data_IF_580028557028
#
_entry.id   IF_580028557028
#
_cell.length_a   1.000
_cell.length_b   1.000
_cell.length_c   1.000
_cell.angle_alpha   90.00
_cell.angle_beta   90.00
_cell.angle_gamma   90.00
#
_symmetry.space_group_name_H-M   'P 1'
#
loop_
_entity.id
_entity.type
_entity.pdbx_description
1 polymer ?
#
# COMPACT_ATOMS: atom_id res chain seq x y z
N UNK A 1 -12.23 -4.79 -2.34
CA UNK A 1 -12.82 -3.56 -1.91
C UNK A 1 -12.02 -1.85 -1.27
N UNK A 2 -11.80 -1.44 -1.69
CA UNK A 2 -10.69 -0.21 -1.73
C UNK A 2 -11.51 0.56 -0.75
N UNK A 3 -10.34 0.79 0.46
CA UNK A 3 -11.14 1.91 1.35
C UNK A 3 -10.64 3.14 1.05
N UNK A 4 -11.76 4.16 0.64
CA UNK A 4 -11.65 5.03 0.34
C UNK A 4 -11.89 6.05 1.90
N UNK A 5 -10.72 6.57 2.46
CA UNK A 5 -11.02 6.90 3.55
C UNK A 5 -12.65 8.56 2.87
N UNK A 6 -13.37 8.23 3.93
CA UNK A 6 -14.20 9.37 3.78
C UNK A 6 -14.03 10.22 4.96
N UNK A 7 -14.07 11.69 4.68
CA UNK A 7 -13.73 12.72 5.76
C UNK A 7 -15.58 13.49 5.80
N UNK A 8 -16.76 12.50 6.13
CA UNK A 8 -17.36 13.02 6.35
C UNK A 8 -18.16 12.68 8.16
N UNK A 9 -16.83 11.97 8.77
CA UNK A 9 -17.60 11.85 10.33
C UNK A 9 -16.75 13.04 11.08
N UNK A 10 -17.02 14.40 10.96
CA UNK A 10 -17.15 15.22 12.11
C UNK A 10 -18.53 15.66 11.91
N UNK A 11 -20.01 15.46 12.20
CA UNK A 11 -20.90 15.74 12.42
C UNK A 11 -20.73 16.67 14.19
N UNK A 12 -20.97 18.02 14.06
CA UNK A 12 -21.39 18.22 15.43
C UNK A 12 -20.89 20.35 15.92
N UNK A 13 -21.11 20.65 15.10
CA UNK A 13 -21.59 22.37 15.34
C UNK A 13 -22.00 23.31 14.52
N UNK A 14 -23.19 23.45 14.51
CA UNK A 14 -23.75 24.39 13.48
C UNK A 14 -23.68 26.05 14.22
N UNK A 15 -23.21 26.79 13.41
CA UNK A 15 -23.50 27.92 13.70
C UNK A 15 -22.48 29.33 12.94
N UNK A 16 -22.42 30.13 12.43
CA UNK A 16 -22.15 31.07 11.59
C UNK A 16 -21.12 32.14 12.63
N UNK A 17 -19.81 32.27 11.68
CA UNK A 17 -19.38 33.95 11.43
C UNK A 17 -18.17 33.37 11.13
N UNK A 18 -17.80 34.26 9.84
CA UNK A 18 -16.83 34.87 9.63
C UNK A 18 -15.86 35.58 10.43
N UNK A 19 -14.97 34.73 11.23
CA UNK A 19 -13.75 35.44 11.75
C UNK A 19 -12.55 34.88 11.34
N UNK A 20 -11.85 36.56 10.80
CA UNK A 20 -10.67 36.17 10.35
C UNK A 20 -9.61 35.93 11.27
N UNK A 21 -9.03 34.61 11.92
CA UNK A 21 -8.04 34.63 12.51
C UNK A 21 -6.47 34.31 11.81
N UNK A 22 -5.53 34.98 11.40
CA UNK A 22 -4.20 35.29 10.57
C UNK A 22 -3.08 34.86 12.40
N UNK A 23 -2.56 33.93 12.27
CA UNK A 23 -1.29 33.60 12.90
C UNK A 23 -0.97 32.31 12.55
N UNK A 24 0.11 31.85 12.14
CA UNK A 24 0.64 30.85 12.25
C UNK A 24 0.63 29.56 11.38
N UNK A 25 -0.30 29.52 10.34
CA UNK A 25 -0.12 28.88 9.70
C UNK A 25 0.86 29.15 8.15
N UNK A 26 1.85 28.51 7.94
CA UNK A 26 2.86 28.69 7.01
C UNK A 26 2.83 26.88 7.01
N UNK A 27 2.42 26.84 5.74
CA UNK A 27 3.12 25.21 5.29
C UNK A 27 2.09 23.98 5.67
N UNK A 28 1.02 24.13 5.25
CA UNK A 28 -0.03 23.26 4.65
C UNK A 28 -1.16 23.58 3.60
N UNK A 29 -1.35 24.61 2.75
CA UNK A 29 -1.95 24.60 1.65
C UNK A 29 -1.67 23.53 0.27
N UNK A 30 -0.66 22.61 0.61
CA UNK A 30 -0.03 21.91 -1.04
C UNK A 30 -0.87 21.03 -1.21
N UNK A 31 -2.01 20.32 -0.79
CA UNK A 31 -2.17 19.09 -0.84
C UNK A 31 -3.48 18.99 -1.37
N UNK A 32 -4.13 19.52 -1.83
CA UNK A 32 -5.39 18.85 -2.97
C UNK A 32 -5.15 18.22 -4.04
N UNK A 33 -4.43 17.73 -4.43
CA UNK A 33 -4.63 16.97 -5.92
C UNK A 33 -4.91 15.81 -5.90
N UNK A 34 -5.82 15.91 -5.37
CA UNK A 34 -6.71 14.46 -5.50
C UNK A 34 -7.41 14.36 -7.14
N UNK A 35 -5.51 13.86 -7.69
CA UNK A 35 -5.97 13.05 -9.29
C UNK A 35 -7.19 12.72 -9.87
N UNK A 36 -7.97 13.19 -10.44
CA UNK A 36 -8.83 12.27 -10.89
C UNK A 36 -8.37 11.37 -12.23
N UNK A 37 -8.35 10.02 -11.40
CA UNK A 37 -7.72 8.90 -12.85
C UNK A 37 -8.76 8.63 -13.60
N UNK A 38 -8.09 9.77 -14.89
CA UNK A 38 -8.59 9.52 -16.16
C UNK A 38 -8.29 8.23 -17.14
N UNK A 39 -9.41 7.10 -16.84
CA UNK A 39 -9.23 5.66 -17.69
C UNK A 39 -9.35 5.99 -19.16
N UNK A 40 -9.71 7.02 -19.91
CA UNK A 40 -10.16 7.10 -20.79
C UNK A 40 -9.10 7.81 -22.06
N UNK A 41 -7.61 8.02 -21.53
CA UNK A 41 -6.44 7.98 -21.90
C UNK A 41 -5.69 6.86 -22.48
N UNK A 42 -6.06 5.73 -21.85
CA UNK A 42 -5.19 4.68 -21.49
C UNK A 42 -5.77 3.33 -22.76
N UNK A 43 -5.14 2.73 -23.28
CA UNK A 43 -5.21 1.75 -24.03
C UNK A 43 -6.07 0.34 -23.40
N UNK A 44 -6.47 -0.57 -24.46
CA UNK A 44 -6.82 -1.71 -23.91
C UNK A 44 -6.02 -2.28 -23.01
N UNK A 45 -4.83 -2.64 -23.41
CA UNK A 45 -3.87 -3.22 -23.11
C UNK A 45 -2.92 -2.98 -21.38
N UNK A 46 -3.26 -1.50 -21.62
CA UNK A 46 -2.95 -0.95 -20.44
C UNK A 46 -3.89 -0.73 -19.39
N UNK A 47 -5.19 -0.71 -19.33
CA UNK A 47 -6.59 -1.18 -19.02
C UNK A 47 -6.60 -2.36 -18.65
N UNK A 48 -6.25 -3.33 -19.08
CA UNK A 48 -6.26 -5.08 -18.70
C UNK A 48 -5.06 -5.41 -18.14
N UNK A 49 -3.78 -4.64 -17.79
CA UNK A 49 -2.81 -4.45 -16.98
C UNK A 49 -2.93 -3.85 -15.54
N UNK A 50 -4.10 -2.85 -15.83
CA UNK A 50 -4.08 -2.35 -14.38
C UNK A 50 -4.97 -3.39 -13.32
N UNK A 51 -5.81 -4.15 -14.16
CA UNK A 51 -6.82 -5.24 -13.23
C UNK A 51 -5.38 -6.44 -12.64
N UNK A 52 -4.53 -6.17 -13.39
CA UNK A 52 -3.51 -7.33 -13.02
C UNK A 52 -2.67 -7.64 -12.02
N UNK A 53 -2.37 -8.04 -11.01
CA UNK A 53 -1.48 -8.44 -10.00
C UNK A 53 -0.66 -9.66 -10.03
N UNK A 54 0.30 -8.69 -9.85
CA UNK A 54 1.84 -10.17 -9.55
C UNK A 54 2.10 -10.53 -8.40
N UNK A 55 2.87 -11.24 -8.21
CA UNK A 55 3.69 -11.66 -6.62
C UNK A 55 5.05 -11.03 -6.97
N UNK A 56 5.66 -10.72 -5.90
CA UNK A 56 6.88 -10.48 -6.18
C UNK A 56 7.75 -11.11 -6.29
N UNK A 57 7.95 -12.07 -6.32
CA UNK A 57 9.03 -13.15 -6.46
C UNK A 57 8.65 -13.45 -8.05
N UNK A 58 7.84 -13.22 -8.83
CA UNK A 58 7.70 -13.16 -10.54
C UNK A 58 8.80 -12.03 -10.56
N UNK A 59 8.49 -11.16 -10.25
CA UNK A 59 9.95 -9.64 -10.40
C UNK A 59 11.42 -9.84 -9.80
N UNK A 60 11.35 -10.94 -8.90
CA UNK A 60 13.01 -11.28 -8.24
C UNK A 60 13.97 -11.66 -8.93
N UNK A 61 14.68 -11.45 -8.52
CA UNK A 61 16.44 -12.22 -8.91
C UNK A 61 15.83 -13.92 -8.64
N UNK A 62 16.11 -14.97 -9.21
CA UNK A 62 16.44 -16.21 -9.12
C UNK A 62 17.34 -17.09 -9.17
N UNK A 63 17.64 -17.87 -8.68
CA UNK A 63 18.68 -19.38 -8.60
C UNK A 63 18.04 -20.20 -9.76
N UNK A 64 19.09 -20.89 -10.65
CA UNK A 64 18.90 -21.59 -11.64
C UNK A 64 17.83 -22.82 -11.27
N UNK A 65 17.32 -22.68 -9.64
CA UNK A 65 16.32 -24.23 -9.28
C UNK A 65 14.87 -22.94 -9.39
N UNK A 66 15.33 -21.60 -9.79
CA UNK A 66 13.60 -21.00 -10.18
C UNK A 66 12.83 -20.30 -8.08
N UNK A 67 14.49 -20.40 -7.43
CA UNK A 67 14.01 -20.13 -6.08
C UNK A 67 14.44 -18.29 -5.84
N UNK A 68 13.97 -17.62 -5.23
CA UNK A 68 14.16 -16.07 -5.28
C UNK A 68 15.28 -15.92 -4.20
N UNK A 69 16.51 -15.43 -4.57
CA UNK A 69 17.76 -15.09 -4.32
C UNK A 69 17.47 -14.48 -3.06
N UNK A 70 18.31 -14.61 -1.99
CA UNK A 70 18.47 -13.96 -0.43
C UNK A 70 20.07 -13.44 -0.80
N UNK A 71 20.24 -11.71 -0.34
CA UNK A 71 18.86 -10.87 -0.08
C UNK A 71 18.01 -11.16 -1.25
N UNK A 72 16.90 -10.46 -1.21
CA UNK A 72 16.07 -10.40 -2.29
C UNK A 72 16.24 -8.95 -3.03
N UNK A 73 16.54 -9.44 -4.41
CA UNK A 73 16.91 -8.31 -5.41
C UNK A 73 15.74 -8.28 -6.49
N UNK A 74 15.58 -7.04 -6.99
CA UNK A 74 14.42 -6.86 -8.18
C UNK A 74 15.51 -7.47 -9.21
N UNK A 75 14.95 -8.03 -10.64
CA UNK A 75 15.80 -8.32 -11.55
C UNK A 75 14.88 -6.92 -12.44
N UNK A 76 15.77 -6.32 -13.22
CA UNK A 76 14.91 -5.09 -13.78
C UNK A 76 14.73 -5.29 -15.10
N UNK A 77 14.85 -6.73 -15.97
CA UNK A 77 14.49 -7.10 -17.01
C UNK A 77 13.15 -7.63 -16.87
N UNK A 78 12.82 -8.47 -15.38
CA UNK A 78 11.80 -9.00 -15.59
C UNK A 78 10.77 -7.89 -14.90
N UNK A 79 11.05 -7.01 -14.47
CA UNK A 79 10.75 -6.16 -13.64
C UNK A 79 10.20 -5.04 -14.95
N UNK A 80 11.16 -4.35 -15.42
CA UNK A 80 10.66 -3.94 -17.01
C UNK A 80 9.54 -4.59 -18.07
N UNK A 81 9.80 -6.01 -18.09
CA UNK A 81 8.87 -6.66 -18.70
C UNK A 81 7.34 -6.75 -17.96
N UNK A 82 7.41 -6.89 -17.21
CA UNK A 82 5.79 -6.82 -16.09
C UNK A 82 5.38 -5.38 -16.50
N UNK A 83 6.09 -4.26 -15.98
CA UNK A 83 5.29 -2.84 -15.84
C UNK A 83 5.43 -2.46 -17.05
N UNK A 84 6.30 -2.42 -18.05
CA UNK A 84 6.42 -1.63 -19.11
C UNK A 84 5.52 -2.43 -20.34
N UNK A 85 5.97 -3.56 -20.36
CA UNK A 85 5.19 -4.26 -21.53
C UNK A 85 3.74 -4.94 -21.34
N UNK A 86 4.27 -5.89 -20.03
CA UNK A 86 2.10 -6.19 -19.50
C UNK A 86 1.50 -5.09 -18.91
N UNK A 87 2.02 -3.51 -18.57
CA UNK A 87 1.25 -2.73 -17.93
C UNK A 87 0.77 -3.11 -17.02
N UNK A 88 1.41 -4.26 -15.88
CA UNK A 88 0.66 -4.45 -15.13
C UNK A 88 0.70 -3.93 -13.63
N UNK A 89 -0.61 -3.69 -12.81
CA UNK A 89 -0.85 -2.22 -11.95
C UNK A 89 -0.29 -2.25 -10.74
N UNK A 90 -0.09 -4.28 -10.01
CA UNK A 90 0.11 -3.93 -8.97
C UNK A 90 0.94 -5.53 -8.79
N UNK A 91 1.56 -5.22 -7.75
CA UNK A 91 2.64 -6.50 -7.39
C UNK A 91 1.84 -6.39 -5.45
N UNK A 92 2.57 -7.69 -5.37
CA UNK A 92 1.90 -8.22 -4.03
C UNK A 92 2.75 -9.09 -3.18
N UNK A 93 2.71 -9.40 -1.87
CA UNK A 93 3.46 -10.30 -1.05
C UNK A 93 4.72 -9.73 -0.81
N UNK A 94 5.32 -10.64 0.27
CA UNK A 94 6.46 -10.72 0.36
C UNK A 94 7.08 -12.05 0.15
N UNK A 95 8.41 -11.87 -0.75
CA UNK A 95 9.24 -13.19 -0.93
C UNK A 95 9.05 -14.26 0.87
N UNK A 96 9.96 -15.34 0.40
CA UNK A 96 10.26 -16.36 1.53
C UNK A 96 10.57 -16.07 3.30
N UNK A 97 10.78 -14.64 3.00
CA UNK A 97 11.44 -13.81 4.39
C UNK A 97 11.31 -12.27 4.78
N UNK A 98 10.83 -11.90 5.69
CA UNK A 98 10.35 -11.08 6.75
C UNK A 98 11.44 -9.68 5.94
N UNK A 99 10.85 -8.60 5.40
CA UNK A 99 11.95 -7.48 5.15
C UNK A 99 12.42 -6.19 6.33
N UNK A 100 13.26 -5.98 6.29
CA UNK A 100 14.05 -4.42 7.12
C UNK A 100 13.11 -3.41 6.74
N UNK A 101 12.71 -2.19 7.19
CA UNK A 101 11.59 -1.06 6.72
C UNK A 101 13.15 -0.69 5.44
N UNK A 102 14.36 -0.68 5.56
CA UNK A 102 15.27 0.08 4.41
C UNK A 102 15.09 -1.11 3.55
N UNK A 103 14.76 -2.24 3.39
CA UNK A 103 15.09 -3.23 2.12
C UNK A 103 13.18 -3.00 1.68
N UNK A 104 12.53 -2.79 2.57
CA UNK A 104 10.98 -2.61 1.91
C UNK A 104 11.33 -1.12 1.21
N UNK A 105 11.72 -0.39 1.59
CA UNK A 105 12.20 1.51 0.81
C UNK A 105 12.93 0.93 -0.30
N UNK A 106 13.97 0.46 -0.74
CA UNK A 106 14.18 -0.27 -1.39
C UNK A 106 13.88 -0.39 -2.56
N UNK A 107 13.03 -1.54 -1.96
CA UNK A 107 11.58 -2.13 -3.81
C UNK A 107 11.08 -0.81 -3.97
N UNK A 108 10.16 -0.24 -3.03
CA UNK A 108 8.91 0.47 -3.40
C UNK A 108 9.55 1.60 -4.29
N UNK A 109 11.00 2.49 -3.56
CA UNK A 109 11.63 3.41 -4.45
C UNK A 109 11.84 2.85 -6.00
N UNK A 110 12.42 1.26 -6.15
CA UNK A 110 13.09 1.01 -7.38
C UNK A 110 11.83 0.58 -8.35
N UNK A 111 10.82 0.32 -7.84
CA UNK A 111 8.82 0.02 -8.49
C UNK A 111 8.62 1.51 -8.82
N UNK A 112 8.48 2.74 -8.34
CA UNK A 112 7.84 3.71 -7.60
C UNK A 112 8.81 4.48 -8.84
N UNK A 113 10.12 4.63 -9.24
CA UNK A 113 10.96 4.75 -10.15
C UNK A 113 10.31 4.91 -11.96
N UNK A 114 9.50 3.79 -11.83
CA UNK A 114 9.38 3.42 -13.07
C UNK A 114 8.29 4.37 -13.88
N UNK A 115 7.44 4.65 -12.68
CA UNK A 115 6.12 5.80 -12.73
C UNK A 115 6.93 7.14 -12.84
N UNK A 116 7.91 7.29 -11.61
CA UNK A 116 8.28 8.90 -11.63
C UNK A 116 9.24 9.31 -13.23
N UNK A 117 10.09 8.19 -13.72
CA UNK A 117 10.24 8.47 -15.21
C UNK A 117 9.83 8.51 -16.16
N UNK A 118 8.13 8.48 -16.17
CA UNK A 118 7.62 8.70 -17.11
C UNK A 118 7.67 7.17 -18.26
N UNK A 119 8.24 6.40 -17.79
CA UNK A 119 8.28 4.60 -18.43
C UNK A 119 6.54 3.82 -18.46
N UNK A 120 5.93 4.40 -17.28
CA UNK A 120 4.53 3.33 -17.49
C UNK A 120 3.52 5.32 -17.01
N UNK A 121 2.49 4.87 -17.56
CA UNK A 121 1.64 6.30 -17.04
C UNK A 121 0.78 6.10 -15.57
N UNK A 122 0.53 5.17 -14.76
CA UNK A 122 -0.05 4.29 -13.74
C UNK A 122 1.21 4.28 -12.53
N UNK A 123 1.16 4.80 -11.41
CA UNK A 123 1.70 4.31 -10.24
C UNK A 123 1.58 2.75 -10.06
N UNK A 124 2.24 1.93 -9.68
CA UNK A 124 1.69 0.27 -9.35
C UNK A 124 1.50 0.28 -7.78
N UNK A 125 0.47 -0.16 -7.60
CA UNK A 125 -0.14 -0.26 -5.97
C UNK A 125 0.69 -1.96 -5.53
N UNK A 126 1.24 -1.24 -4.41
CA UNK A 126 1.16 -2.71 -3.58
C UNK A 126 0.42 -3.07 -2.55
N UNK A 127 0.37 -4.51 -2.52
CA UNK A 127 -0.49 -4.76 -1.63
C UNK A 127 0.18 -6.25 -0.94
N UNK A 128 -0.05 -6.07 1.10
CA UNK A 128 0.49 -7.09 1.60
C UNK A 128 -0.09 -7.64 2.52
N UNK A 129 -0.46 -8.92 2.92
CA UNK A 129 -1.18 -9.50 4.74
C UNK A 129 -0.31 -8.85 5.40
N UNK A 130 -0.90 -7.73 6.08
CA UNK A 130 -0.97 -7.26 7.51
C UNK A 130 -1.80 -7.23 8.01
N UNK A 131 -2.39 -8.68 8.72
CA UNK A 131 -3.63 -9.32 8.86
C UNK A 131 -3.41 -9.14 10.63
N UNK A 132 -2.54 -9.54 11.33
CA UNK A 132 -2.10 -9.42 12.39
C UNK A 132 -1.08 -7.87 13.29
N UNK A 133 -0.85 -6.97 12.65
CA UNK A 133 -0.06 -5.76 12.67
C UNK A 133 0.78 -6.37 11.22
N UNK A 134 1.80 -5.75 11.49
CA UNK A 134 2.90 -5.28 9.86
C UNK A 134 3.70 -6.68 10.27
N UNK A 135 3.33 -7.87 10.55
CA UNK A 135 3.84 -9.20 10.45
C UNK A 135 4.86 -9.30 8.74
N UNK A 136 5.12 -8.95 7.95
CA UNK A 136 6.43 -9.44 6.85
C UNK A 136 7.19 -7.69 6.90
N UNK A 137 6.90 -7.21 8.01
CA UNK A 137 8.38 -5.94 8.50
C UNK A 137 8.78 -6.48 9.67
N UNK A 138 9.90 -6.47 9.95
CA UNK A 138 11.42 -6.61 11.08
C UNK A 138 11.19 -5.31 11.78
N UNK A 139 10.51 -6.12 12.94
CA UNK A 139 10.71 -4.91 14.11
C UNK A 139 9.35 -4.15 14.13
N UNK A 140 8.37 -5.01 13.89
CA UNK A 140 6.84 -4.59 13.80
C UNK A 140 5.73 -5.07 14.76
N UNK A 141 5.50 -4.29 15.28
CA UNK A 141 3.81 -4.66 16.52
C UNK A 141 3.18 -5.77 16.16
N UNK A 142 2.99 -6.82 16.64
CA UNK A 142 1.99 -7.91 16.18
C UNK A 142 1.30 -7.84 17.42
N UNK A 143 -0.01 -8.01 16.80
CA UNK A 143 -1.20 -8.02 17.65
C UNK A 143 -1.76 -9.65 17.83
N UNK A 144 -2.34 -9.93 18.07
CA UNK A 144 -3.36 -11.03 18.56
C UNK A 144 -4.15 -11.42 17.30
N UNK A 145 -4.02 -12.62 16.91
CA UNK A 145 -5.03 -12.85 15.65
C UNK A 145 -6.16 -12.34 15.65
N UNK A 146 -7.04 -11.90 14.97
CA UNK A 146 -8.86 -11.34 14.65
C UNK A 146 -9.78 -12.09 15.89
N UNK A 147 -9.67 -13.61 15.98
CA UNK A 147 -10.42 -14.39 17.06
C UNK A 147 -9.80 -13.89 18.33
N UNK A 148 -8.65 -13.26 18.39
CA UNK A 148 -8.44 -12.88 19.66
C UNK A 148 -8.80 -11.63 20.16
N UNK A 149 -8.63 -10.90 19.08
CA UNK A 149 -9.52 -9.79 19.02
C UNK A 149 -10.82 -8.97 19.40
N UNK A 150 -11.54 -10.15 19.12
CA UNK A 150 -13.22 -10.91 18.95
C UNK A 150 -13.42 -11.15 20.41
N UNK A 151 -12.53 -12.29 20.70
CA UNK A 151 -12.88 -12.61 22.02
C UNK A 151 -12.85 -11.28 23.52
N UNK A 152 -12.11 -9.84 22.61
CA UNK A 152 -12.31 -8.55 24.10
C UNK A 152 -13.34 -8.13 24.21
N UNK A 153 -14.43 -8.19 23.05
CA UNK A 153 -15.43 -7.63 22.79
C UNK A 153 -15.65 -6.34 23.26
N UNK A 154 -14.56 -5.49 22.80
CA UNK A 154 -14.16 -4.58 22.62
C UNK A 154 -13.81 -3.76 21.22
N UNK A 155 -14.97 -2.87 20.18
CA UNK A 155 -14.71 -2.40 19.11
C UNK A 155 -13.21 -1.07 19.36
N UNK A 156 -13.31 -0.52 20.45
CA UNK A 156 -11.97 0.26 20.48
C UNK A 156 -11.02 -0.02 19.96
N UNK A 157 -10.58 -1.27 20.89
CA UNK A 157 -9.14 -2.04 20.90
C UNK A 157 -9.07 -2.26 18.98
N UNK A 158 -10.32 -2.97 18.84
CA UNK A 158 -10.01 -3.09 16.99
C UNK A 158 -9.41 -1.89 15.95
N UNK A 159 -10.37 -0.64 16.30
CA UNK A 159 -9.83 0.26 16.03
C UNK A 159 -8.27 0.86 15.77
N UNK A 160 -8.39 1.16 17.50
CA UNK A 160 -6.88 0.92 17.59
C UNK A 160 -5.84 0.53 16.88
N UNK A 161 -5.89 -0.95 17.42
CA UNK A 161 -5.16 -2.15 16.34
C UNK A 161 -5.16 -1.47 15.14
N UNK A 162 -6.00 -1.61 13.74
CA UNK A 162 -6.72 -0.79 13.16
C UNK A 162 -5.64 -0.34 12.23
N UNK A 163 -5.35 1.28 13.14
CA UNK A 163 -4.45 2.77 12.88
C UNK A 163 -3.24 2.46 13.23
N UNK A 164 -2.85 1.48 14.42
CA UNK A 164 -1.58 1.44 14.12
C UNK A 164 -1.14 0.78 13.44
N UNK A 165 -1.99 -0.41 12.84
CA UNK A 165 -1.19 -1.01 11.93
C UNK A 165 -1.32 -0.09 10.18
N UNK A 166 -1.94 0.60 10.10
CA UNK A 166 -1.86 1.48 8.59
C UNK A 166 -0.88 2.01 9.16
N UNK A 167 -0.73 2.80 9.96
CA UNK A 167 0.50 3.50 10.71
C UNK A 167 1.47 2.76 10.10
N UNK A 168 2.28 1.37 10.92
CA UNK A 168 3.56 0.82 10.52
C UNK A 168 3.43 0.14 8.95
N UNK A 169 2.03 0.22 7.99
CA UNK A 169 1.96 -0.53 7.14
C UNK A 169 2.21 0.53 5.85
N UNK A 170 2.25 2.18 6.38
CA UNK A 170 2.52 2.95 5.58
C UNK A 170 3.91 3.67 5.99
N UNK A 171 4.75 3.06 6.93
CA UNK A 171 5.95 3.17 7.45
C UNK A 171 7.10 2.37 6.36
N UNK A 172 6.27 1.43 5.97
CA UNK A 172 6.97 0.21 5.13
C UNK A 172 6.88 0.25 4.00
N UNK A 173 6.02 1.81 3.68
CA UNK A 173 6.19 2.30 2.10
C UNK A 173 4.69 1.35 1.19
N UNK A 174 4.13 0.82 2.21
CA UNK A 174 2.63 -0.01 1.57
C UNK A 174 1.81 0.67 1.52
N UNK A 175 0.97 0.88 0.67
CA UNK A 175 -0.51 1.70 0.44
C UNK A 175 -1.78 0.55 0.98
N UNK A 176 -1.29 -0.51 0.65
CA UNK A 176 -2.56 -1.78 1.01
C UNK A 176 -2.35 -2.93 1.55
N UNK A 177 -2.93 -2.91 2.41
CA UNK A 177 -3.42 -4.01 3.40
C UNK A 177 -4.49 -4.49 3.02
N UNK A 178 -4.57 -6.48 3.34
CA UNK A 178 -5.63 -7.06 2.97
C UNK A 178 -6.09 -7.55 4.25
N UNK A 179 -6.50 -6.95 4.77
CA UNK A 179 -7.28 -6.69 6.27
C UNK A 179 -8.11 -5.58 6.49
N UNK A 180 -9.51 -6.12 6.92
CA UNK A 180 -9.29 -7.45 7.75
C UNK A 180 -10.52 -8.27 7.16
N UNK A 181 -10.33 -9.95 7.67
CA UNK A 181 -10.98 -10.65 7.33
C UNK A 181 -11.99 -10.73 8.15
N UNK A 182 -13.57 -10.78 7.64
CA UNK A 182 -14.27 -11.09 7.82
C UNK A 182 -15.17 -11.98 7.87
N UNK A 183 -14.59 -13.47 7.93
CA UNK A 183 -15.43 -14.77 7.54
C UNK A 183 -15.88 -15.63 8.94
N UNK A 184 -16.80 -16.04 8.51
CA UNK A 184 -17.27 -16.93 9.92
C UNK A 184 -16.97 -18.35 10.03
N UNK A 185 -16.05 -17.95 11.19
CA UNK A 185 -15.11 -19.31 11.48
C UNK A 185 -15.56 -20.28 12.39
#
# INVERSE_FOLDING_TARGET
>A
MCVFFNREYLGGVRRATRVLFLAGLTACSGLKHQQSYDATGLTVEEKVGQTCQITLDAVAQTDPQGRTLVPLKLDTNKLTEALVKYKVGSILNVSWHTLSRDQWKEITETIHAYYASGRIKSPVIYGIDAIHGVNYTRGATLFPQEIGLAATWNPSIAEEFARITAYETRASGIPWNFSPVLDLG
#
